data_IF_512868845339
#
_entry.id   IF_512868845339
#
_cell.length_a   1.000
_cell.length_b   1.000
_cell.length_c   1.000
_cell.angle_alpha   90.00
_cell.angle_beta   90.00
_cell.angle_gamma   90.00
#
_symmetry.space_group_name_H-M   'P 1'
#
loop_
_entity.id
_entity.type
_entity.pdbx_description
1 polymer ?
#
# COMPACT_ATOMS: atom_id res chain seq x y z
N UNK A 1 -11.50 -18.06 3.10
CA UNK A 1 -12.06 -16.57 3.30
C UNK A 1 -11.96 -16.11 2.24
N UNK A 2 -12.53 -15.52 1.16
CA UNK A 2 -12.44 -14.92 0.45
C UNK A 2 -11.98 -13.14 0.43
N UNK A 3 -10.79 -13.07 0.28
CA UNK A 3 -10.35 -11.30 -0.11
C UNK A 3 -11.17 -10.62 -0.79
N UNK A 4 -11.72 -9.36 -0.30
CA UNK A 4 -12.56 -8.53 -0.83
C UNK A 4 -11.60 -7.31 -1.28
N UNK A 5 -11.73 -6.72 -2.26
CA UNK A 5 -11.19 -5.52 -2.99
C UNK A 5 -11.71 -4.41 -2.30
N UNK A 6 -11.43 -3.22 -1.76
CA UNK A 6 -12.01 -2.39 -1.18
C UNK A 6 -11.66 -1.18 -2.71
N UNK A 7 -10.67 -1.50 -2.63
CA UNK A 7 -10.82 0.20 -3.84
C UNK A 7 -9.40 -0.21 -4.55
N UNK A 8 -8.46 0.04 -5.53
CA UNK A 8 -7.99 0.12 -6.67
C UNK A 8 -7.64 1.36 -7.10
N UNK A 9 -6.44 1.23 -6.94
CA UNK A 9 -5.48 2.83 -7.72
C UNK A 9 -4.73 2.63 -8.80
N UNK A 10 -5.12 3.20 -10.24
CA UNK A 10 -4.00 2.32 -11.37
C UNK A 10 -3.41 4.24 -11.28
N UNK A 11 -1.68 3.77 -10.72
CA UNK A 11 -1.79 5.70 -11.21
C UNK A 11 -0.31 5.59 -12.12
N UNK A 12 -0.24 6.25 -13.29
CA UNK A 12 0.77 6.24 -14.40
C UNK A 12 1.30 6.98 -14.01
N UNK A 13 2.58 7.31 -12.92
CA UNK A 13 3.58 7.94 -12.61
C UNK A 13 4.74 7.08 -12.78
N UNK A 14 5.83 7.88 -13.75
CA UNK A 14 6.62 7.67 -14.35
C UNK A 14 7.53 8.40 -14.56
N UNK A 15 8.57 8.81 -14.22
CA UNK A 15 9.53 10.64 -14.64
C UNK A 15 8.91 11.48 -15.18
N UNK A 16 8.78 12.30 -15.95
CA UNK A 16 7.78 13.53 -16.47
C UNK A 16 6.32 13.14 -16.87
N UNK A 17 5.76 11.92 -16.90
CA UNK A 17 4.64 10.99 -17.98
C UNK A 17 3.67 12.15 -17.43
N UNK A 18 3.34 12.55 -16.21
CA UNK A 18 2.11 13.04 -16.25
C UNK A 18 2.09 14.76 -16.48
N UNK A 19 3.24 15.11 -16.48
CA UNK A 19 3.44 16.07 -17.21
C UNK A 19 3.04 16.40 -18.41
N UNK A 20 3.32 15.62 -19.33
CA UNK A 20 3.61 15.33 -20.87
C UNK A 20 2.19 14.55 -20.96
N UNK A 21 1.44 14.10 -20.44
CA UNK A 21 0.11 13.02 -20.56
C UNK A 21 -0.78 13.65 -21.60
N UNK A 22 -1.42 15.33 -21.22
CA UNK A 22 -2.28 15.69 -21.80
C UNK A 22 -2.17 15.83 -23.38
N UNK A 23 -0.97 15.05 -23.49
CA UNK A 23 -0.46 16.15 -25.17
C UNK A 23 -0.43 14.85 -25.75
N UNK A 24 -0.28 13.92 -24.66
CA UNK A 24 -0.52 12.36 -25.57
C UNK A 24 -1.54 11.85 -26.07
N UNK A 25 -2.48 12.01 -25.65
CA UNK A 25 -3.72 11.75 -26.21
C UNK A 25 -3.92 12.85 -27.78
N UNK A 26 -3.52 13.76 -27.84
CA UNK A 26 -3.59 14.03 -28.99
C UNK A 26 -2.93 13.55 -29.87
N UNK A 27 -1.66 12.97 -29.94
CA UNK A 27 -0.72 12.55 -30.47
C UNK A 27 -0.86 11.02 -30.85
N UNK A 28 -1.57 10.38 -30.11
CA UNK A 28 -2.02 8.64 -30.23
C UNK A 28 -2.90 8.02 -31.81
N UNK A 29 -3.05 7.31 -31.99
CA UNK A 29 -3.70 6.88 -32.90
C UNK A 29 -5.09 7.18 -33.28
N UNK A 30 -5.87 7.96 -34.38
CA UNK A 30 -7.37 7.62 -34.28
C UNK A 30 -8.05 6.57 -33.89
N UNK A 31 -9.52 6.66 -33.29
CA UNK A 31 -10.23 5.44 -33.32
C UNK A 31 -10.10 5.17 -31.46
N UNK A 32 -11.27 4.12 -31.40
CA UNK A 32 -11.42 3.92 -29.84
C UNK A 32 -10.72 3.53 -29.53
N UNK A 33 -9.43 2.15 -30.00
CA UNK A 33 -8.69 1.34 -29.79
C UNK A 33 -7.04 1.51 -30.48
N UNK A 34 -6.20 0.97 -29.75
CA UNK A 34 -5.17 0.90 -31.22
C UNK A 34 -4.00 -0.16 -30.46
N UNK A 35 -3.02 -0.73 -30.77
CA UNK A 35 -2.13 -1.35 -29.81
C UNK A 35 -0.97 -0.70 -28.99
N UNK A 36 -0.28 -1.51 -28.69
CA UNK A 36 0.73 -0.53 -27.73
C UNK A 36 1.89 0.21 -28.71
N UNK A 37 2.03 -1.04 -29.55
CA UNK A 37 3.51 -0.63 -30.73
C UNK A 37 2.75 0.78 -31.57
N UNK A 38 1.50 0.59 -32.34
CA UNK A 38 1.00 2.24 -32.66
C UNK A 38 0.96 3.09 -32.00
N UNK A 39 0.54 3.03 -30.77
CA UNK A 39 1.13 4.30 -29.83
C UNK A 39 2.36 4.52 -29.19
N UNK A 40 3.40 3.79 -29.52
CA UNK A 40 4.40 4.03 -29.14
C UNK A 40 5.44 4.96 -30.66
N UNK A 41 4.96 4.30 -31.98
CA UNK A 41 4.98 4.55 -32.98
C UNK A 41 4.64 6.39 -33.17
N UNK A 42 3.26 6.30 -32.67
CA UNK A 42 2.84 7.78 -32.60
C UNK A 42 3.29 8.56 -31.78
N UNK A 43 3.83 7.98 -30.01
CA UNK A 43 4.66 8.86 -29.32
C UNK A 43 5.17 9.68 -29.16
N UNK A 44 4.91 11.30 -29.12
CA UNK A 44 5.93 12.27 -29.51
C UNK A 44 6.21 13.05 -28.10
N UNK A 45 6.13 12.25 -26.99
CA UNK A 45 5.99 13.21 -25.54
C UNK A 45 7.48 12.52 -24.77
N UNK A 46 8.26 11.58 -25.68
CA UNK A 46 9.38 11.23 -25.14
C UNK A 46 9.31 9.67 -24.43
N UNK A 47 10.60 8.87 -24.09
CA UNK A 47 10.80 7.75 -23.58
C UNK A 47 9.61 6.96 -22.86
N UNK A 48 9.55 8.17 -21.27
CA UNK A 48 8.58 7.67 -20.28
C UNK A 48 7.55 7.16 -20.49
N UNK A 49 6.70 8.35 -21.62
CA UNK A 49 5.39 8.25 -22.45
C UNK A 49 5.11 6.68 -23.04
N UNK A 50 6.60 6.67 -23.96
CA UNK A 50 6.64 4.72 -24.41
C UNK A 50 6.75 3.70 -23.73
N UNK A 51 7.38 3.97 -22.15
CA UNK A 51 7.39 2.99 -20.92
C UNK A 51 6.00 2.36 -20.62
N UNK A 52 5.46 3.46 -20.35
CA UNK A 52 4.03 4.02 -19.85
C UNK A 52 3.47 2.75 -20.91
N UNK A 53 2.65 3.32 -22.40
CA UNK A 53 2.25 3.00 -23.28
C UNK A 53 2.44 1.42 -23.37
N UNK A 54 3.94 0.95 -23.20
CA UNK A 54 4.38 -0.58 -23.09
C UNK A 54 3.38 -1.52 -21.86
N UNK A 55 3.50 -0.58 -21.04
CA UNK A 55 3.34 -1.50 -19.68
C UNK A 55 2.09 -1.29 -19.08
N UNK A 56 1.17 -0.21 -20.12
CA UNK A 56 -0.95 -0.40 -19.60
C UNK A 56 -0.76 -1.26 -19.75
N UNK A 57 -2.13 -1.40 -18.63
CA UNK A 57 -2.97 -2.44 -18.78
C UNK A 57 -2.20 -4.15 -18.55
N UNK A 58 -2.89 -5.15 -18.71
CA UNK A 58 -2.87 -6.76 -18.44
C UNK A 58 -1.48 -6.74 -19.18
N UNK A 59 -0.56 -7.70 -18.60
CA UNK A 59 0.88 -8.43 -19.51
C UNK A 59 0.33 -8.77 -21.03
N UNK A 60 -0.42 -9.43 -20.88
CA UNK A 60 -0.65 -10.46 -22.34
C UNK A 60 -1.60 -9.34 -23.15
N UNK A 61 -2.42 -7.74 -22.53
CA UNK A 61 -3.22 -7.58 -23.86
C UNK A 61 -2.15 -6.47 -24.51
N UNK A 62 -2.02 -6.45 -25.29
CA UNK A 62 -1.72 -6.01 -26.89
C UNK A 62 -1.89 -4.55 -27.44
N UNK A 63 -3.62 -4.62 -27.18
CA UNK A 63 -4.57 -3.82 -27.08
C UNK A 63 -4.75 -2.36 -26.09
N UNK A 64 -4.79 -1.07 -26.21
CA UNK A 64 -5.11 0.11 -25.33
C UNK A 64 -6.80 0.59 -25.80
N UNK A 65 -7.51 0.72 -25.03
CA UNK A 65 -8.82 1.02 -25.13
C UNK A 65 -8.40 2.36 -24.97
N UNK A 66 -8.99 3.73 -25.76
CA UNK A 66 -8.35 5.39 -25.75
C UNK A 66 -9.34 5.62 -24.68
N UNK A 67 -10.34 5.49 -24.53
CA UNK A 67 -11.39 6.02 -23.50
C UNK A 67 -10.84 5.26 -21.69
N UNK A 68 -10.47 4.26 -21.77
CA UNK A 68 -10.03 3.97 -20.32
C UNK A 68 -8.51 4.37 -20.08
N UNK A 69 -7.76 4.77 -21.38
CA UNK A 69 -5.92 5.46 -21.13
C UNK A 69 -6.74 6.65 -20.72
N UNK A 70 -7.56 7.52 -20.97
CA UNK A 70 -7.71 8.66 -21.08
C UNK A 70 -8.40 9.06 -20.00
N UNK A 71 -9.58 8.09 -19.03
CA UNK A 71 -9.90 7.77 -17.45
C UNK A 71 -8.89 7.96 -16.51
N UNK A 72 -7.76 6.72 -17.27
CA UNK A 72 -6.48 6.60 -16.10
C UNK A 72 -5.83 7.73 -15.69
N UNK A 73 -6.05 8.77 -16.91
CA UNK A 73 -4.27 9.71 -16.89
C UNK A 73 -5.16 10.91 -15.99
N UNK A 74 -6.76 10.93 -16.31
CA UNK A 74 -7.75 12.04 -15.61
C UNK A 74 -7.32 11.59 -14.22
N UNK A 75 -7.65 10.92 -13.67
CA UNK A 75 -7.25 9.91 -12.26
C UNK A 75 -6.08 10.30 -11.55
N UNK A 76 -5.48 9.62 -12.18
CA UNK A 76 -3.47 9.89 -12.09
C UNK A 76 -3.44 11.29 -11.63
N UNK A 77 -4.05 12.26 -12.82
CA UNK A 77 -4.03 13.83 -12.10
C UNK A 77 -4.45 14.13 -10.88
N UNK A 78 -5.89 13.70 -10.39
CA UNK A 78 -6.53 13.37 -9.01
C UNK A 78 -5.84 13.20 -8.16
N UNK A 79 -5.51 12.11 -8.41
CA UNK A 79 -4.39 11.10 -7.45
C UNK A 79 -3.05 11.90 -6.82
N UNK A 80 -2.57 12.66 -7.60
CA UNK A 80 -1.66 13.27 -7.78
C UNK A 80 -1.10 14.03 -6.76
N UNK A 81 -2.52 15.26 -6.57
CA UNK A 81 -2.60 15.89 -4.96
C UNK A 81 -2.52 15.01 -3.86
N UNK A 82 -3.49 14.31 -3.56
CA UNK A 82 -3.54 13.37 -2.85
C UNK A 82 -2.63 12.53 -2.56
N UNK A 83 -1.15 11.99 -3.51
CA UNK A 83 -0.25 11.53 -3.00
C UNK A 83 0.65 12.55 -2.39
N UNK A 84 1.02 13.60 -3.53
CA UNK A 84 1.71 14.97 -2.65
C UNK A 84 1.33 15.35 -1.30
N UNK A 85 0.07 15.39 -0.91
CA UNK A 85 -0.29 15.48 0.62
C UNK A 85 -0.19 14.30 1.29
N UNK A 86 0.39 13.26 1.35
CA UNK A 86 1.22 12.41 1.85
C UNK A 86 2.05 12.59 1.82
N UNK A 87 3.00 12.75 0.96
CA UNK A 87 4.49 13.28 0.98
C UNK A 87 5.35 12.27 0.04
N UNK A 88 4.45 11.62 -0.66
CA UNK A 88 4.92 10.31 -1.75
C UNK A 88 5.01 10.57 -2.92
N UNK A 89 6.04 10.23 -4.15
CA UNK A 89 5.75 10.10 -5.70
C UNK A 89 4.43 9.42 -6.28
N UNK A 90 3.82 8.54 -5.22
CA UNK A 90 2.56 7.71 -5.57
C UNK A 90 3.28 6.32 -6.57
N UNK A 91 2.36 5.27 -6.64
CA UNK A 91 2.19 4.11 -6.75
C UNK A 91 1.12 3.41 -7.29
N UNK A 92 0.36 2.45 -8.25
CA UNK A 92 -0.38 1.58 -8.44
C UNK A 92 -0.31 0.70 -7.06
N UNK A 93 -1.52 0.47 -6.79
CA UNK A 93 -2.26 -0.87 -6.18
C UNK A 93 -3.66 -1.15 -6.08
N UNK A 94 -3.88 -2.50 -5.54
CA UNK A 94 -5.18 -2.85 -4.74
C UNK A 94 -5.03 -2.63 -3.33
N UNK A 95 -6.09 -1.96 -2.85
CA UNK A 95 -6.48 -2.32 -1.29
C UNK A 95 -7.29 -3.59 -1.37
N UNK A 96 -6.61 -4.24 -0.40
CA UNK A 96 -7.68 -5.41 0.13
C UNK A 96 -7.52 -5.92 1.17
N UNK A 97 -8.96 -6.67 1.86
CA UNK A 97 -9.20 -7.12 2.94
C UNK A 97 -9.33 -8.32 3.26
N UNK A 98 -9.41 -8.98 4.30
CA UNK A 98 -9.88 -10.19 4.78
C UNK A 98 -8.90 -11.35 3.49
N UNK A 99 -7.75 -10.98 3.56
CA UNK A 99 -6.67 -12.00 3.07
C UNK A 99 -6.22 -13.15 3.64
N UNK A 100 -5.73 -14.09 3.76
CA UNK A 100 -5.09 -15.07 4.58
C UNK A 100 -3.80 -15.12 4.64
N UNK A 101 -3.09 -14.79 5.80
CA UNK A 101 -1.74 -15.16 5.96
C UNK A 101 -1.14 -16.76 6.28
N UNK A 102 0.11 -16.33 5.66
CA UNK A 102 0.86 -18.26 5.56
C UNK A 102 0.84 -18.50 7.28
N UNK A 103 1.29 -17.71 7.99
CA UNK A 103 1.07 -18.22 9.68
C UNK A 103 -0.29 -17.59 9.75
N UNK A 104 -1.25 -19.08 11.19
CA UNK A 104 -2.03 -18.71 11.79
C UNK A 104 -2.15 -17.71 12.54
N UNK A 105 -3.14 -16.83 12.05
CA UNK A 105 -2.95 -15.39 13.08
C UNK A 105 -4.32 -15.60 13.87
N UNK A 106 -4.19 -14.94 15.04
CA UNK A 106 -5.00 -15.61 15.95
C UNK A 106 -6.48 -14.94 15.66
N UNK A 107 -7.48 -15.47 16.38
CA UNK A 107 -8.98 -15.22 16.19
C UNK A 107 -9.37 -13.76 16.34
N UNK A 108 -8.83 -13.20 17.15
CA UNK A 108 -9.49 -11.79 17.42
C UNK A 108 -8.58 -10.56 16.26
N UNK A 109 -7.57 -11.23 15.29
CA UNK A 109 -7.06 -10.49 14.34
C UNK A 109 -7.70 -10.77 12.79
N UNK A 110 -9.13 -9.23 13.04
CA UNK A 110 -9.93 -9.68 12.24
C UNK A 110 -10.01 -8.28 11.46
N UNK A 111 -9.13 -7.27 11.60
CA UNK A 111 -8.63 -6.42 10.91
C UNK A 111 -7.39 -6.55 10.04
N UNK A 112 -7.67 -7.36 9.13
CA UNK A 112 -6.68 -7.80 8.02
C UNK A 112 -6.94 -6.24 6.74
N UNK A 113 -6.04 -5.68 6.51
CA UNK A 113 -6.01 -4.63 5.29
C UNK A 113 -4.27 -4.35 4.75
N UNK A 114 -4.21 -4.64 2.99
CA UNK A 114 -3.36 -4.57 2.51
C UNK A 114 -3.28 -3.78 1.32
N UNK A 115 -1.95 -3.01 1.05
CA UNK A 115 -1.87 -2.97 -0.58
C UNK A 115 -1.15 -3.83 -1.07
N UNK A 116 -1.55 -4.29 -2.41
CA UNK A 116 -1.33 -5.75 -3.26
C UNK A 116 -0.83 -5.04 -4.95
N UNK A 117 -0.16 -5.46 -5.56
CA UNK A 117 0.30 -5.87 -6.63
C UNK A 117 -0.81 -6.14 -7.75
N UNK A 118 -1.32 -5.56 -8.51
CA UNK A 118 -2.51 -5.89 -9.54
C UNK A 118 -1.82 -5.77 -11.24
N UNK A 119 -2.05 -7.04 -11.44
CA UNK A 119 -1.44 -7.44 -12.97
C UNK A 119 -2.49 -6.50 -14.18
N UNK A 120 -3.48 -6.39 -13.84
CA UNK A 120 -3.79 -5.31 -14.79
C UNK A 120 -3.04 -3.68 -14.74
N UNK A 121 -3.03 -3.25 -13.56
CA UNK A 121 -2.11 -1.63 -12.68
C UNK A 121 -0.94 -1.35 -13.46
N UNK A 122 -0.27 -0.29 -13.83
CA UNK A 122 0.64 0.21 -14.41
C UNK A 122 2.08 -0.08 -13.62
N UNK A 123 3.10 -0.75 -13.67
CA UNK A 123 4.11 -0.84 -12.96
C UNK A 123 5.41 -0.44 -13.95
N UNK A 124 6.32 0.06 -13.38
CA UNK A 124 7.34 0.41 -14.45
C UNK A 124 8.07 -1.06 -14.73
N UNK A 125 8.30 -1.40 -16.17
CA UNK A 125 8.86 -2.40 -16.46
C UNK A 125 9.46 -3.62 -15.82
N UNK A 126 10.77 -2.78 -15.10
CA UNK A 126 12.10 -3.09 -14.30
C UNK A 126 10.98 -3.65 -12.66
N UNK A 127 9.86 -3.05 -12.28
CA UNK A 127 9.80 -3.19 -11.17
C UNK A 127 8.55 -4.58 -11.86
N UNK A 128 7.58 -4.21 -12.54
CA UNK A 128 6.63 -5.27 -12.50
C UNK A 128 7.07 -6.86 -12.73
N UNK A 129 8.57 -7.19 -13.19
CA UNK A 129 9.42 -7.94 -13.84
C UNK A 129 9.77 -8.58 -12.12
N UNK A 130 9.99 -7.87 -11.11
CA UNK A 130 10.50 -8.27 -10.14
C UNK A 130 9.05 -9.08 -8.80
N UNK A 131 8.05 -8.09 -9.09
CA UNK A 131 6.74 -8.26 -8.47
C UNK A 131 6.38 -9.45 -8.56
N UNK A 132 6.28 -9.63 -10.14
CA UNK A 132 5.62 -10.93 -10.56
C UNK A 132 6.74 -12.31 -10.32
N UNK A 133 7.85 -12.10 -9.57
CA UNK A 133 8.74 -13.18 -9.68
C UNK A 133 9.05 -13.32 -8.00
N UNK A 134 8.28 -12.09 -7.24
CA UNK A 134 8.52 -12.41 -6.04
C UNK A 134 7.38 -13.12 -4.84
N UNK A 135 8.02 -13.87 -4.36
CA UNK A 135 7.39 -14.81 -3.32
C UNK A 135 7.08 -14.07 -2.16
N UNK A 136 5.88 -13.80 -1.93
CA UNK A 136 5.96 -13.26 -0.34
C UNK A 136 5.49 -14.37 0.21
N UNK A 137 6.60 -14.30 1.23
CA UNK A 137 6.38 -15.05 2.62
C UNK A 137 5.34 -15.65 3.70
N UNK A 138 5.03 -14.58 3.85
CA UNK A 138 3.44 -13.83 4.91
C UNK A 138 2.40 -14.30 3.93
N UNK A 139 2.18 -14.07 2.83
CA UNK A 139 0.86 -15.12 1.79
C UNK A 139 0.79 -16.29 1.74
N UNK A 140 -0.57 -16.87 2.01
CA UNK A 140 -0.65 -18.19 2.49
C UNK A 140 -0.29 -18.65 0.94
N UNK A 141 -0.98 -18.35 -0.43
CA UNK A 141 -1.00 -19.11 -1.85
C UNK A 141 0.21 -18.20 -2.62
N UNK A 142 0.55 -17.65 -2.55
CA UNK A 142 1.53 -16.29 -2.81
C UNK A 142 0.94 -16.02 -4.15
N UNK A 143 -0.02 -15.87 -4.52
CA UNK A 143 -1.30 -15.24 -5.81
C UNK A 143 -0.91 -13.86 -5.50
N UNK A 144 -1.45 -13.40 -4.06
CA UNK A 144 -1.10 -12.03 -3.77
C UNK A 144 0.40 -11.23 -3.27
N UNK A 145 0.68 -10.30 -3.90
CA UNK A 145 2.19 -9.81 -4.00
C UNK A 145 1.86 -8.79 -3.22
N UNK A 146 2.10 -8.46 -1.44
CA UNK A 146 1.64 -7.64 -0.96
C UNK A 146 2.87 -6.97 -0.87
N UNK A 147 2.28 -5.43 -1.23
CA UNK A 147 3.29 -4.52 -1.22
C UNK A 147 3.65 -3.69 0.45
N UNK A 148 2.31 -4.01 1.33
CA UNK A 148 2.12 -3.27 2.82
C UNK A 148 0.96 -4.09 3.21
N UNK A 149 0.95 -4.67 4.40
CA UNK A 149 0.04 -4.35 5.31
C UNK A 149 -0.44 -3.97 6.21
N UNK A 150 -1.25 -3.97 7.07
CA UNK A 150 -1.94 -3.85 8.58
C UNK A 150 -2.81 -4.99 8.79
N UNK A 151 -2.41 -5.44 10.48
CA UNK A 151 -3.28 -6.16 10.75
C UNK A 151 -3.33 -6.00 12.09
N UNK A 152 -4.43 -6.13 12.72
CA UNK A 152 -5.13 -5.77 14.13
C UNK A 152 -6.50 -6.59 14.27
N UNK A 153 -7.16 -5.21 15.44
CA UNK A 153 -8.70 -5.81 15.36
C UNK A 153 -9.28 -4.71 15.11
N UNK A 154 -11.37 -5.24 14.96
CA UNK A 154 -11.99 -4.28 14.72
C UNK A 154 -12.80 -4.42 16.14
N UNK A 155 -12.65 -3.08 16.78
CA UNK A 155 -13.81 -2.99 17.81
C UNK A 155 -15.03 -2.49 17.42
N UNK A 156 -16.27 -2.17 17.83
CA UNK A 156 -17.42 -1.03 17.74
C UNK A 156 -17.00 0.08 17.67
N UNK A 157 -15.81 0.52 18.54
CA UNK A 157 -15.64 2.07 18.29
C UNK A 157 -14.38 2.21 18.36
N UNK A 158 -13.48 1.47 18.14
CA UNK A 158 -12.21 1.57 17.41
C UNK A 158 -11.35 0.40 17.18
N UNK A 159 -10.66 0.64 16.10
CA UNK A 159 -9.79 -0.15 14.80
C UNK A 159 -8.61 -0.01 15.57
N UNK A 160 -7.34 -1.27 15.64
CA UNK A 160 -6.66 -1.67 16.78
C UNK A 160 -5.50 -2.04 15.64
N UNK A 161 -4.78 -1.34 15.14
CA UNK A 161 -3.66 -1.61 14.52
C UNK A 161 -2.58 -2.34 15.11
N UNK A 162 -2.07 -3.34 15.21
CA UNK A 162 -1.12 -3.91 15.76
C UNK A 162 0.21 -4.18 15.31
N UNK A 163 -0.06 -4.50 14.01
CA UNK A 163 1.03 -4.70 12.60
C UNK A 163 0.78 -3.57 11.80
N UNK A 164 1.98 -2.92 11.20
CA UNK A 164 2.15 -1.77 10.04
C UNK A 164 3.22 -2.59 9.40
N UNK A 165 3.71 -3.24 8.28
CA UNK A 165 4.65 -3.58 7.74
C UNK A 165 4.41 -4.03 6.04
N UNK A 166 5.73 -3.66 5.53
CA UNK A 166 5.99 -4.17 4.05
C UNK A 166 7.46 -4.84 3.96
N UNK A 167 7.32 -6.18 3.15
CA UNK A 167 8.58 -6.93 3.25
C UNK A 167 9.31 -6.47 1.52
N UNK A 168 8.21 -5.39 0.91
CA UNK A 168 8.97 -5.23 -0.03
C UNK A 168 10.50 -3.85 0.56
N UNK A 169 10.13 -2.94 1.80
CA UNK A 169 11.04 -2.37 1.97
C UNK A 169 12.35 -2.56 2.70
N UNK A 170 12.56 -3.73 3.26
CA UNK A 170 13.64 -4.65 3.49
C UNK A 170 14.16 -5.33 2.82
N UNK A 171 15.69 -4.78 2.73
CA UNK A 171 16.68 -5.83 2.01
C UNK A 171 16.22 -6.05 0.39
N UNK A 172 15.17 -5.30 -0.34
CA UNK A 172 15.03 -5.34 -1.38
C UNK A 172 16.07 -4.16 -2.62
N UNK A 173 16.33 -4.04 -3.93
CA UNK A 173 16.31 -3.16 -4.51
C UNK A 173 16.29 -2.18 -4.10
N UNK A 174 16.98 -0.92 -4.54
CA UNK A 174 16.57 0.19 -4.51
C UNK A 174 15.70 0.74 -5.11
N UNK A 175 15.29 0.65 -6.62
CA UNK A 175 14.33 0.49 -7.44
C UNK A 175 12.96 0.40 -6.83
N UNK A 176 12.92 -1.03 -5.74
CA UNK A 176 11.83 -1.57 -5.52
C UNK A 176 11.20 -0.46 -4.25
N UNK A 177 12.10 -0.11 -3.50
CA UNK A 177 12.16 0.23 -2.22
C UNK A 177 11.84 2.20 -2.93
N UNK A 178 12.04 2.97 -3.45
CA UNK A 178 12.32 3.96 -3.89
C UNK A 178 10.70 4.28 -4.96
N UNK A 179 10.04 2.93 -5.55
CA UNK A 179 8.48 3.15 -6.09
C UNK A 179 7.96 3.06 -5.34
N UNK A 180 7.63 2.36 -4.05
CA UNK A 180 6.52 1.89 -3.45
C UNK A 180 7.09 3.06 -2.10
N UNK A 181 8.00 3.58 -1.86
CA UNK A 181 8.18 4.85 -0.96
C UNK A 181 6.90 5.60 -0.40
N UNK A 182 7.05 5.26 1.43
CA UNK A 182 5.87 6.17 1.65
C UNK A 182 4.48 5.10 1.92
N UNK A 183 4.42 3.87 1.23
CA UNK A 183 3.41 2.88 1.47
C UNK A 183 2.85 2.52 2.97
N UNK A 184 2.77 3.18 3.85
CA UNK A 184 3.00 3.09 5.20
C UNK A 184 2.13 4.17 5.33
N UNK A 185 2.30 5.56 4.78
CA UNK A 185 1.15 6.51 4.44
C UNK A 185 0.22 6.14 3.80
N UNK A 186 0.22 6.29 2.33
CA UNK A 186 -1.24 5.01 1.12
C UNK A 186 -1.42 4.56 2.51
N UNK A 187 -1.09 3.31 3.03
CA UNK A 187 -1.98 2.59 3.86
C UNK A 187 -2.68 3.15 4.78
N UNK A 188 -2.11 3.56 5.67
CA UNK A 188 -3.01 4.37 6.90
C UNK A 188 -4.08 5.65 6.59
N UNK A 189 -3.65 6.22 5.30
CA UNK A 189 -4.43 6.86 4.42
C UNK A 189 -5.78 6.16 4.23
N UNK A 190 -5.83 4.87 3.06
CA UNK A 190 -6.87 4.45 3.04
C UNK A 190 -7.37 3.71 4.19
N UNK A 191 -6.57 3.43 5.34
CA UNK A 191 -7.27 2.60 6.46
C UNK A 191 -8.33 3.66 7.24
N UNK A 192 -7.80 4.86 7.41
CA UNK A 192 -9.01 6.17 8.12
C UNK A 192 -9.94 6.18 7.14
N UNK A 193 -9.74 6.18 5.96
CA UNK A 193 -10.79 6.43 4.91
C UNK A 193 -11.64 5.10 4.77
N UNK A 194 -11.39 3.93 4.81
CA UNK A 194 -12.35 2.71 5.18
C UNK A 194 -13.04 2.69 7.09
N UNK A 195 -12.17 3.50 8.24
CA UNK A 195 -13.06 3.19 9.16
C UNK A 195 -13.68 4.42 9.03
N UNK A 196 -13.30 5.33 9.12
CA UNK A 196 -14.64 6.39 8.62
C UNK A 196 -16.16 6.08 7.77
N UNK A 197 -15.91 5.21 6.63
CA UNK A 197 -17.02 4.66 5.99
C UNK A 197 -17.49 3.58 6.65
N UNK A 198 -16.81 3.30 7.75
CA UNK A 198 -17.45 2.29 8.89
C UNK A 198 -18.04 2.89 10.00
N UNK A 199 -17.81 4.28 10.38
CA UNK A 199 -18.38 4.77 11.13
C UNK A 199 -17.90 4.46 12.70
N UNK A 200 -16.67 4.33 12.55
CA UNK A 200 -15.90 4.02 13.54
C UNK A 200 -14.71 5.20 14.11
N UNK A 201 -15.20 5.39 15.34
CA UNK A 201 -14.96 6.64 16.51
C UNK A 201 -13.46 7.20 16.29
N UNK A 202 -12.50 6.09 16.27
CA UNK A 202 -11.28 6.27 16.51
C UNK A 202 -10.33 4.83 15.94
N UNK A 203 -8.74 5.42 15.18
CA UNK A 203 -7.86 4.18 15.02
C UNK A 203 -7.02 4.37 16.42
N UNK A 204 -6.30 3.55 16.55
CA UNK A 204 -5.29 3.33 17.60
C UNK A 204 -3.69 2.52 16.97
N UNK A 205 -2.88 2.96 16.59
CA UNK A 205 -1.80 2.81 16.29
C UNK A 205 -0.86 2.25 17.12
N UNK A 206 -0.39 0.66 17.12
CA UNK A 206 0.46 0.20 18.44
C UNK A 206 2.26 0.57 18.19
N UNK A 207 3.28 1.25 19.41
CA UNK A 207 4.10 2.18 19.27
C UNK A 207 4.84 1.24 18.51
N UNK A 208 5.76 1.49 18.03
CA UNK A 208 7.30 0.93 17.36
C UNK A 208 8.06 0.19 18.84
N UNK A 209 8.43 0.51 19.65
CA UNK A 209 8.90 -0.33 21.18
C UNK A 209 8.14 -1.27 21.08
N UNK A 210 6.30 -1.57 21.34
CA UNK A 210 5.88 -2.47 21.58
C UNK A 210 5.69 -4.04 20.78
N UNK A 211 5.31 -3.28 19.17
CA UNK A 211 5.83 -3.77 17.97
C UNK A 211 6.96 -4.79 18.01
N UNK A 212 7.85 -4.38 18.20
CA UNK A 212 9.33 -5.02 18.12
C UNK A 212 9.48 -6.44 18.83
N UNK A 213 8.00 -6.15 20.22
CA UNK A 213 8.32 -7.59 21.11
C UNK A 213 7.32 -8.64 20.83
N UNK A 214 6.95 -8.67 19.91
CA UNK A 214 6.00 -9.25 19.08
C UNK A 214 6.80 -9.57 18.23
N UNK A 215 7.97 -9.44 17.30
CA UNK A 215 8.64 -9.99 16.02
C UNK A 215 9.98 -10.50 16.10
N UNK A 216 10.83 -10.06 17.84
CA UNK A 216 11.89 -10.81 18.07
C UNK A 216 11.98 -11.07 19.42
N UNK A 217 12.58 -12.15 19.90
CA UNK A 217 12.21 -12.96 21.66
C UNK A 217 13.32 -11.91 22.17
N UNK A 218 14.88 -11.33 21.22
CA UNK A 218 15.76 -10.60 21.63
C UNK A 218 15.47 -9.20 22.23
N UNK A 219 14.42 -8.39 22.07
CA UNK A 219 14.14 -7.04 21.79
C UNK A 219 13.14 -7.29 23.46
N UNK A 220 13.65 -7.45 24.62
CA UNK A 220 12.65 -7.95 25.71
C UNK A 220 12.98 -6.65 26.54
N UNK A 221 13.72 -5.67 26.09
CA UNK A 221 13.91 -4.42 26.56
C UNK A 221 13.38 -3.16 25.76
N UNK A 222 13.19 -1.99 26.14
CA UNK A 222 12.26 -0.71 25.12
C UNK A 222 13.71 0.04 24.52
N UNK A 223 14.90 0.04 25.24
CA UNK A 223 15.75 1.14 24.52
C UNK A 223 16.87 0.73 23.31
N UNK A 224 16.30 -0.01 22.36
CA UNK A 224 16.91 -0.43 21.05
C UNK A 224 15.76 -1.09 19.97
N UNK A 225 14.51 0.14 19.82
CA UNK A 225 14.10 0.26 18.64
C UNK A 225 14.85 0.54 17.58
N UNK A 226 15.45 -0.11 16.29
CA UNK A 226 15.86 0.55 15.35
C UNK A 226 14.77 1.24 14.56
N UNK A 227 15.43 2.46 13.94
CA UNK A 227 15.47 3.49 13.22
C UNK A 227 14.30 2.71 12.08
N UNK A 228 14.21 2.02 11.82
CA UNK A 228 13.30 1.64 10.31
C UNK A 228 11.86 1.27 11.16
N UNK A 229 11.86 0.92 12.03
CA UNK A 229 10.69 0.35 13.14
C UNK A 229 9.79 1.95 13.57
N UNK A 230 10.89 3.03 14.05
CA UNK A 230 10.15 4.52 14.05
C UNK A 230 10.00 5.29 13.04
N UNK A 231 10.33 4.69 12.19
CA UNK A 231 10.21 5.35 10.47
C UNK A 231 9.17 4.88 10.23
N UNK A 232 8.26 3.99 10.64
CA UNK A 232 7.51 2.73 9.81
C UNK A 232 5.86 3.07 10.90
N UNK A 233 5.90 3.20 11.70
CA UNK A 233 4.98 3.29 13.35
C UNK A 233 5.16 4.64 13.84
N UNK A 234 5.99 5.51 14.57
CA UNK A 234 6.06 7.10 15.00
C UNK A 234 6.11 8.02 14.16
N UNK A 235 6.59 7.53 13.15
CA UNK A 235 6.80 8.55 11.66
C UNK A 235 5.36 9.02 11.26
N UNK A 236 4.68 8.02 11.06
CA UNK A 236 3.55 7.85 10.71
C UNK A 236 2.47 8.36 11.30
N UNK A 237 2.34 7.99 12.59
CA UNK A 237 1.72 8.42 13.87
C UNK A 237 1.59 10.08 13.84
N UNK A 238 3.01 10.50 13.83
CA UNK A 238 3.43 12.00 13.70
C UNK A 238 2.88 12.52 12.50
N UNK A 239 2.90 12.19 11.11
CA UNK A 239 2.62 12.12 9.48
C UNK A 239 1.12 12.53 9.93
N UNK A 240 0.20 11.91 10.71
CA UNK A 240 -1.62 12.19 10.87
C UNK A 240 -1.59 12.62 11.64
N UNK A 241 -0.84 13.32 12.70
CA UNK A 241 -1.20 14.32 14.10
C UNK A 241 -1.95 12.98 14.88
N UNK A 242 -1.55 11.65 15.19
CA UNK A 242 -2.41 11.31 16.06
C UNK A 242 -1.65 10.95 17.48
N UNK A 243 -2.13 11.28 18.44
CA UNK A 243 -1.97 11.56 19.97
C UNK A 243 -1.49 10.67 20.73
N UNK A 244 0.09 10.47 21.31
CA UNK A 244 0.30 9.88 22.24
C UNK A 244 -1.00 8.89 23.63
N UNK A 245 -0.94 7.82 23.44
CA UNK A 245 -2.39 7.79 24.45
C UNK A 245 -1.19 6.68 25.65
N UNK A 246 -1.63 6.82 27.10
CA UNK A 246 -1.26 5.96 27.75
C UNK A 246 -1.93 6.20 28.92
N UNK A 247 -1.77 4.89 29.50
CA UNK A 247 -3.08 4.49 30.84
C UNK A 247 -4.29 4.39 30.58
N UNK A 248 -4.65 3.65 29.37
CA UNK A 248 -6.22 3.49 29.05
C UNK A 248 -5.78 2.27 28.97
N UNK A 249 -7.13 1.09 28.28
CA UNK A 249 -7.43 -0.11 28.14
C UNK A 249 -6.02 -0.70 27.55
N UNK A 250 -6.02 -2.28 28.41
CA UNK A 250 -4.58 -2.92 27.54
C UNK A 250 -5.06 -4.07 27.09
N UNK A 251 -4.63 -3.54 25.64
CA UNK A 251 -4.69 -5.04 24.72
C UNK A 251 -3.70 -5.57 24.23
N UNK A 252 -3.66 -6.51 23.65
CA UNK A 252 -2.43 -7.56 23.41
C UNK A 252 -2.20 -7.85 22.09
N UNK A 253 -1.78 -6.85 21.62
CA UNK A 253 -0.56 -6.74 20.25
C UNK A 253 -0.14 -7.87 19.90
N UNK A 254 -0.26 -8.74 20.12
CA UNK A 254 0.46 -10.21 19.49
C UNK A 254 -0.42 -10.93 18.32
N UNK A 255 0.16 -10.89 17.16
CA UNK A 255 -0.76 -11.37 16.13
C UNK A 255 -1.09 -12.90 15.61
N UNK A 256 0.21 -13.46 16.14
CA UNK A 256 0.34 -14.71 15.73
C UNK A 256 0.14 -16.04 17.01
N UNK A 257 -0.99 -16.77 16.30
CA UNK A 257 -1.32 -17.36 17.51
C UNK A 257 -0.64 -18.07 18.63
N UNK A 258 0.68 -18.92 17.68
CA UNK A 258 1.28 -19.65 19.19
C UNK A 258 2.58 -18.66 19.73
N UNK A 259 2.41 -17.61 19.63
CA UNK A 259 3.32 -16.41 20.46
C UNK A 259 2.50 -16.30 21.91
N UNK A 260 2.89 -15.82 22.78
CA UNK A 260 2.63 -14.98 24.37
C UNK A 260 2.42 -14.02 23.67
N UNK A 261 1.27 -13.45 24.62
CA UNK A 261 0.79 -12.24 24.82
C UNK A 261 1.80 -11.38 25.27
N UNK A 262 1.58 -10.18 24.04
CA UNK A 262 1.71 -8.88 24.35
C UNK A 262 1.38 -7.69 24.52
N UNK A 263 0.82 -7.75 25.89
CA UNK A 263 -0.10 -6.29 26.05
C UNK A 263 0.42 -4.81 26.42
N UNK A 264 -0.03 -4.13 25.57
CA UNK A 264 0.22 -2.66 25.96
C UNK A 264 -1.05 -1.91 26.48
N UNK A 265 -0.44 -0.80 26.73
CA UNK A 265 -1.61 0.69 26.77
C UNK A 265 -1.16 1.64 26.15
N UNK A 266 0.12 1.46 24.93
CA UNK A 266 0.59 2.16 24.68
C UNK A 266 -0.28 2.59 22.94
N UNK A 267 -0.59 3.74 22.75
CA UNK A 267 -1.15 3.41 21.59
C UNK A 267 -0.84 5.14 21.05
N UNK A 268 -0.86 5.17 19.55
CA UNK A 268 -1.18 6.39 18.98
C UNK A 268 -2.77 6.84 18.44
N UNK A 269 -3.25 7.67 18.53
CA UNK A 269 -4.97 7.77 18.68
C UNK A 269 -5.02 8.68 17.53
N UNK A 270 -5.71 8.44 16.76
CA UNK A 270 -6.49 9.15 15.68
C UNK A 270 -8.21 9.18 16.08
N UNK A 271 -8.59 10.22 16.01
CA UNK A 271 -10.39 10.70 16.05
C UNK A 271 -10.70 10.18 15.12
N UNK A 272 -11.73 9.55 14.56
CA UNK A 272 -12.26 9.82 12.94
C UNK A 272 -13.66 10.66 13.13
N UNK A 273 -13.25 12.00 12.37
CA UNK A 273 -14.59 12.76 12.32
C UNK A 273 -15.40 12.64 10.96
#
# INVERSE_FOLDING_TARGET
MTPTLLSRRNYLHHGDFLDRSRALLGSLPAGPAFTKLEACRANREGPFADEVLRAYGPLRSRRILRADLAADIEASFAARDWFRGLGTRGFSYRLISDFEFARELRPEIDLRVGLFFGDDLFYPPRLRRFLQRHADPHMEDGTLKCLGFALGQRTRSAWIVSVLQSDLTFNRPSYVRDHIRGWQRVLMAELLAQAKAAGVAKLLLAAASDQIRCSDPAFKIVTAVPESWRLIYDQTADFFGMTPLTGGDRFDIQVLDRMGPVVTDKFYEKAIA
#
